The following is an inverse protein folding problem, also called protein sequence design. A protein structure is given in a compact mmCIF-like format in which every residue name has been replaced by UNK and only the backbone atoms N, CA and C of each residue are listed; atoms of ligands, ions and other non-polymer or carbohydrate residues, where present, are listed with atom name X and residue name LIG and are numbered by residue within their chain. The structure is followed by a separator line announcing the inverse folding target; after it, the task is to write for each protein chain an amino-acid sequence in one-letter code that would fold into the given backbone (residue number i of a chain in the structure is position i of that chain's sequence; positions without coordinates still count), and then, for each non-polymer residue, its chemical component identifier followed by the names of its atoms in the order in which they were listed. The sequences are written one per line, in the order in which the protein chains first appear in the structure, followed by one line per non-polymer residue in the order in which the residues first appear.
data_IF_776512267265
#
_entry.id   IF_776512267265
#
_cell.length_a   1.000
_cell.length_b   1.000
_cell.length_c   1.000
_cell.angle_alpha   90.00
_cell.angle_beta   90.00
_cell.angle_gamma   90.00
#
_symmetry.space_group_name_H-M   'P 1'
#
loop_
_entity.id
_entity.type
_entity.pdbx_description
1 polymer ?
#
# COMPACT_ATOMS: atom_id res chain seq x y z
N UNK A 1 -23.59 16.51 -2.50
CA UNK A 1 -24.02 15.10 -2.02
C UNK A 1 -23.09 14.09 -1.17
N UNK A 2 -22.85 13.57 -0.50
CA UNK A 2 -22.29 12.82 0.30
C UNK A 2 -22.00 10.98 -0.17
N UNK A 3 -21.21 10.97 -1.19
CA UNK A 3 -21.29 9.39 -1.53
C UNK A 3 -20.69 8.50 -0.15
N UNK A 4 -21.86 7.29 -0.25
CA UNK A 4 -21.63 6.89 0.83
C UNK A 4 -20.06 6.14 0.94
N UNK A 5 -19.43 5.65 2.16
CA UNK A 5 -17.90 4.97 1.77
C UNK A 5 -18.22 3.71 1.06
N UNK A 6 -19.58 2.84 0.93
CA UNK A 6 -19.42 1.64 0.19
C UNK A 6 -19.09 2.13 -1.29
N UNK A 7 -19.51 3.08 -1.91
CA UNK A 7 -19.53 3.31 -2.57
C UNK A 7 -18.26 4.11 -3.24
N UNK A 8 -17.62 4.95 -2.22
CA UNK A 8 -15.81 5.36 -2.74
C UNK A 8 -15.26 4.19 -2.84
N UNK A 9 -15.42 2.96 -1.65
CA UNK A 9 -14.66 1.89 -1.83
C UNK A 9 -14.79 1.16 -3.02
N UNK A 10 -15.82 0.95 -3.85
CA UNK A 10 -16.21 0.21 -4.75
C UNK A 10 -15.34 1.46 -5.78
N UNK A 11 -15.43 2.19 -6.43
CA UNK A 11 -14.88 3.14 -6.81
C UNK A 11 -13.44 3.05 -7.26
N UNK A 12 -12.77 3.18 -6.25
CA UNK A 12 -11.81 3.07 -5.28
C UNK A 12 -11.23 1.22 -6.58
N UNK A 13 -11.83 0.56 -5.97
CA UNK A 13 -11.69 -0.44 -6.14
C UNK A 13 -11.45 -0.66 -7.86
N UNK A 14 -12.34 -0.23 -8.20
CA UNK A 14 -12.67 -0.63 -9.81
C UNK A 14 -11.96 -0.08 -10.66
N UNK A 15 -11.23 1.49 -9.94
CA UNK A 15 -10.32 2.13 -10.91
C UNK A 15 -8.81 1.56 -10.18
N UNK A 16 -8.11 0.52 -9.47
CA UNK A 16 -6.95 0.49 -8.84
C UNK A 16 -7.03 -1.13 -9.41
N UNK A 17 -8.00 -1.85 -9.95
CA UNK A 17 -7.86 -3.00 -10.95
C UNK A 17 -7.44 -3.08 -12.00
N UNK A 18 -7.82 -1.51 -12.51
CA UNK A 18 -7.35 -1.24 -14.21
C UNK A 18 -5.75 -1.33 -13.69
N UNK A 19 -4.77 -1.26 -13.05
CA UNK A 19 -3.74 -0.90 -12.67
C UNK A 19 -3.00 -2.14 -13.57
N UNK A 20 -1.47 -1.82 -14.05
CA UNK A 20 -1.33 -3.36 -14.52
C UNK A 20 -0.17 -3.53 -13.49
N UNK A 21 -0.02 -3.39 -12.32
CA UNK A 21 0.83 -3.96 -11.62
C UNK A 21 2.37 -3.83 -11.88
N UNK A 22 2.90 -3.03 -12.45
CA UNK A 22 4.14 -3.06 -13.20
C UNK A 22 4.99 -3.13 -12.03
N UNK A 23 6.14 -4.07 -12.70
CA UNK A 23 7.19 -4.54 -11.82
C UNK A 23 7.94 -3.36 -11.48
N UNK A 24 8.26 -2.33 -12.72
CA UNK A 24 9.11 -0.94 -12.72
C UNK A 24 8.10 -0.10 -12.96
N UNK A 25 7.53 0.35 -11.73
CA UNK A 25 6.40 1.27 -11.99
C UNK A 25 7.03 2.70 -12.52
N UNK A 26 6.80 3.09 -13.69
CA UNK A 26 7.06 4.36 -14.49
C UNK A 26 6.17 5.43 -13.14
N UNK A 27 4.96 5.18 -13.26
CA UNK A 27 4.18 6.13 -12.75
C UNK A 27 5.09 6.87 -10.97
N UNK A 28 5.68 5.89 -10.48
CA UNK A 28 6.75 6.11 -9.24
C UNK A 28 8.21 6.82 -9.62
N UNK A 29 8.67 6.27 -10.71
CA UNK A 29 9.75 6.95 -11.34
C UNK A 29 9.12 8.54 -11.97
N UNK A 30 8.28 8.67 -12.74
CA UNK A 30 8.05 9.75 -13.10
C UNK A 30 7.49 11.05 -11.74
N UNK A 31 7.06 10.39 -10.36
CA UNK A 31 6.88 11.43 -9.62
C UNK A 31 7.94 11.80 -8.90
N UNK A 32 7.78 13.42 -9.52
CA UNK A 32 8.81 14.55 -9.04
C UNK A 32 8.98 14.25 -7.13
N UNK A 33 7.83 14.75 -6.39
CA UNK A 33 8.30 14.39 -5.37
C UNK A 33 8.91 12.97 -4.19
N UNK A 34 9.14 12.68 -5.48
CA UNK A 34 9.10 10.64 -4.78
C UNK A 34 8.56 9.81 -3.77
N UNK A 35 7.58 10.57 -3.96
CA UNK A 35 5.96 9.35 -3.60
C UNK A 35 6.19 8.43 -4.46
N UNK A 36 5.65 6.86 -3.86
CA UNK A 36 5.57 5.68 -4.66
C UNK A 36 3.74 5.66 -4.70
N UNK A 37 3.47 6.19 -5.71
CA UNK A 37 1.97 5.67 -6.78
C UNK A 37 1.86 4.39 -6.66
N UNK A 38 2.95 3.77 -7.31
CA UNK A 38 2.62 2.11 -7.48
C UNK A 38 2.46 1.22 -6.37
N UNK A 39 3.11 2.26 -5.60
CA UNK A 39 3.14 0.68 -3.98
C UNK A 39 1.50 0.96 -3.63
N UNK A 40 0.91 2.89 -3.74
CA UNK A 40 -0.37 2.86 -3.15
C UNK A 40 -1.54 2.11 -4.16
N UNK A 41 -1.43 2.04 -5.77
CA UNK A 41 -2.11 1.59 -6.39
C UNK A 41 -2.16 -0.48 -5.63
N UNK A 42 -0.75 -0.89 -5.90
CA UNK A 42 -0.93 -2.06 -5.34
C UNK A 42 -1.59 -2.68 -4.08
N UNK A 43 -1.47 -1.62 -3.15
CA UNK A 43 -2.13 -1.67 -1.33
C UNK A 43 -3.69 -1.56 -2.05
N UNK A 44 -3.95 -0.59 -2.78
CA UNK A 44 -5.52 -0.53 -3.16
C UNK A 44 -6.01 -1.86 -3.47
N UNK A 45 -5.26 -2.43 -4.85
CA UNK A 45 -5.80 -3.81 -5.48
C UNK A 45 -5.70 -5.30 -4.48
N UNK A 46 -4.87 -5.22 -3.67
CA UNK A 46 -5.13 -5.99 -2.53
C UNK A 46 -6.02 -5.81 -1.88
N UNK A 47 -7.23 -4.88 -2.11
CA UNK A 47 -7.85 -4.60 -0.76
C UNK A 47 -7.47 -4.31 0.67
N UNK A 48 -6.43 -3.69 0.62
CA UNK A 48 -5.84 -3.63 2.18
C UNK A 48 -5.89 -1.81 2.05
N UNK A 49 -7.41 -1.57 2.14
CA UNK A 49 -8.08 -0.19 2.87
C UNK A 49 -7.06 0.27 3.49
N UNK A 50 -6.83 0.22 4.49
CA UNK A 50 -6.27 0.79 5.62
C UNK A 50 -4.81 0.96 5.47
N UNK A 51 -3.82 0.20 4.97
CA UNK A 51 -3.16 0.20 4.54
C UNK A 51 -2.53 1.55 3.06
N UNK A 52 -4.10 1.49 2.24
CA UNK A 52 -3.91 2.50 1.25
C UNK A 52 -4.29 3.52 2.08
N UNK A 53 -5.00 3.87 2.64
CA UNK A 53 -5.51 5.20 3.44
C UNK A 53 -4.34 5.41 3.80
N UNK A 54 -3.37 5.23 4.82
CA UNK A 54 -2.04 5.14 5.77
C UNK A 54 -0.97 6.25 4.80
N UNK A 55 -1.09 4.86 3.71
CA UNK A 55 0.20 5.49 2.16
C UNK A 55 -0.56 7.01 2.19
N UNK A 56 -2.27 7.03 1.19
CA UNK A 56 -2.38 8.03 0.91
C UNK A 56 -1.94 9.51 2.17
N UNK A 57 -2.17 9.13 2.91
CA UNK A 57 -1.52 10.25 4.64
C UNK A 57 -0.21 10.44 4.03
N UNK A 58 0.59 9.98 3.72
CA UNK A 58 2.13 10.42 3.27
C UNK A 58 2.54 11.04 2.61
N UNK A 59 1.13 10.95 1.17
CA UNK A 59 1.28 11.64 -0.38
C UNK A 59 0.99 13.30 0.00
N UNK A 60 0.77 13.93 0.70
CA UNK A 60 0.24 15.42 0.91
C UNK A 60 0.88 15.89 0.14
N UNK A 61 1.71 15.91 -0.33
CA UNK A 61 2.52 16.90 -1.55
C UNK A 61 1.77 16.25 -3.11
N UNK A 62 0.60 15.16 -3.03
CA UNK A 62 -0.29 15.27 -4.27
C UNK A 62 -0.88 15.59 -4.15
N UNK A 63 -1.55 16.76 -3.16
CA UNK A 63 -2.75 18.02 -3.27
C UNK A 63 -2.87 18.47 -4.36
N UNK A 64 -1.54 19.09 -3.97
CA UNK A 64 -1.06 20.43 -5.10
C UNK A 64 -0.40 20.17 -6.06
N UNK A 65 -0.39 18.76 -6.77
CA UNK A 65 0.43 18.56 -7.74
C UNK A 65 0.33 18.94 -9.01
N UNK A 66 0.59 19.86 -9.36
CA UNK A 66 0.64 20.11 -10.85
C UNK A 66 1.00 19.16 -12.02
N UNK A 67 0.26 18.97 -13.11
CA UNK A 67 0.49 18.33 -14.49
C UNK A 67 0.22 16.63 -14.24
N UNK A 68 0.37 16.19 -13.07
CA UNK A 68 0.11 14.60 -12.87
C UNK A 68 1.10 13.82 -13.22
N UNK A 69 2.49 13.81 -13.49
CA UNK A 69 3.28 13.58 -14.12
C UNK A 69 3.13 11.88 -13.96
N UNK A 70 3.01 11.39 -12.93
CA UNK A 70 2.82 10.08 -12.86
C UNK A 70 1.73 9.05 -13.46
N UNK A 71 0.63 10.07 -13.69
CA UNK A 71 -0.69 9.60 -14.26
C UNK A 71 -0.40 10.16 -16.16
N UNK A 72 0.51 11.18 -16.59
CA UNK A 72 1.11 11.02 -17.77
C UNK A 72 2.14 9.43 -18.11
N UNK A 73 2.58 9.25 -17.21
CA UNK A 73 3.98 8.32 -17.67
C UNK A 73 2.87 6.59 -17.52
N UNK A 74 2.04 6.87 -16.85
CA UNK A 74 1.23 5.51 -17.18
C UNK A 74 0.96 4.43 -18.48
N UNK A 75 1.36 3.47 -18.34
CA UNK A 75 1.14 2.71 -18.98
C UNK A 75 -0.19 2.15 -19.98
N UNK A 76 -1.18 2.44 -18.58
CA UNK A 76 -2.32 2.21 -18.93
C UNK A 76 -2.96 3.06 -19.87
N UNK A 77 -2.90 4.08 -20.34
CA UNK A 77 -2.99 5.26 -20.44
C UNK A 77 -2.88 5.25 -22.22
N UNK A 78 -1.76 3.79 -22.75
CA UNK A 78 -1.47 3.57 -23.90
C UNK A 78 -3.14 2.78 -24.83
N UNK A 79 -3.82 2.19 -23.85
CA UNK A 79 -4.70 1.05 -24.11
C UNK A 79 -5.82 1.56 -23.88
N UNK A 80 -6.03 2.24 -23.01
CA UNK A 80 -7.70 3.22 -22.96
C UNK A 80 -7.36 4.82 -22.02
N UNK A 81 -7.04 4.23 -20.57
CA UNK A 81 -6.99 6.24 -20.50
C UNK A 81 -5.94 5.50 -19.13
N UNK A 82 -5.52 6.82 -18.62
CA UNK A 82 -4.32 6.78 -17.38
C UNK A 82 -5.00 6.33 -15.96
N UNK A 83 -4.63 5.56 -15.25
CA UNK A 83 -5.23 5.30 -13.29
C UNK A 83 -5.03 6.97 -13.22
N UNK A 84 -6.57 7.56 -12.45
CA UNK A 84 -7.00 8.52 -12.18
C UNK A 84 -5.83 8.71 -10.30
N UNK A 85 -4.41 8.75 -10.35
CA UNK A 85 -3.99 7.95 -9.42
C UNK A 85 -3.91 9.29 -8.26
N UNK A 86 -3.76 10.86 -8.26
CA UNK A 86 -4.10 11.91 -7.62
C UNK A 86 -5.93 11.84 -7.26
N UNK A 87 -6.80 11.20 -7.73
CA UNK A 87 -8.03 11.57 -8.04
C UNK A 87 -8.19 9.83 -6.40
N UNK A 88 -7.72 8.81 -6.92
CA UNK A 88 -7.52 7.83 -5.56
C UNK A 88 -6.65 8.30 -4.50
N UNK A 89 -5.51 9.35 -4.44
CA UNK A 89 -4.65 9.72 -3.11
C UNK A 89 -6.04 10.87 -2.39
N UNK A 90 -6.88 11.46 -3.05
CA UNK A 90 -7.51 12.57 -2.45
C UNK A 90 -8.82 11.55 -1.97
N UNK A 91 -9.24 10.62 -2.44
CA UNK A 91 -10.53 10.02 -1.96
C UNK A 91 -9.93 9.29 -0.53
N UNK A 92 -8.49 8.59 -0.81
CA UNK A 92 -7.68 7.93 0.73
C UNK A 92 -7.64 8.96 1.57
N UNK A 93 -7.49 9.91 1.67
CA UNK A 93 -6.57 11.18 2.46
C UNK A 93 -8.65 11.92 2.70
N UNK A 94 -9.70 12.10 2.29
CA UNK A 94 -11.05 12.25 3.01
C UNK A 94 -11.28 10.97 3.81
N UNK A 95 -11.04 9.84 4.18
CA UNK A 95 -10.99 8.64 4.59
C UNK A 95 -10.98 8.84 5.87
N UNK A 96 -11.43 8.67 7.20
CA UNK A 96 -10.69 8.67 8.38
C UNK A 96 -9.80 7.98 8.56
N UNK A 97 -8.64 8.38 9.37
CA UNK A 97 -7.42 7.72 9.62
C UNK A 97 -7.68 6.34 10.52
N UNK A 98 -7.10 5.20 10.47
CA UNK A 98 -7.45 4.16 10.70
C UNK A 98 -6.75 4.01 11.99
N UNK A 99 -5.84 4.82 12.48
CA UNK A 99 -4.84 5.06 13.25
C UNK A 99 -5.47 5.90 14.64
N UNK A 100 -6.66 6.61 14.02
CA UNK A 100 -7.30 7.91 14.97
C UNK A 100 -8.03 6.55 15.73
N UNK A 101 -8.78 5.85 14.93
CA UNK A 101 -10.13 5.18 15.96
C UNK A 101 -9.68 3.98 16.58
N UNK A 102 -8.38 3.38 16.80
CA UNK A 102 -7.63 2.40 17.37
C UNK A 102 -7.02 2.49 18.24
N UNK A 103 -6.54 3.11 19.60
CA UNK A 103 -5.28 3.00 20.20
C UNK A 103 -4.65 1.72 20.09
N UNK A 104 -3.77 1.45 19.44
CA UNK A 104 -2.85 0.02 19.50
C UNK A 104 -2.80 -0.10 20.99
N UNK A 105 -3.51 -0.21 21.68
CA UNK A 105 -3.42 -0.56 23.27
C UNK A 105 -2.76 -2.14 23.01
N UNK A 106 -1.30 -2.07 23.26
CA UNK A 106 -0.60 -3.43 23.25
C UNK A 106 -0.55 -4.50 22.36
N UNK A 107 0.71 -4.50 21.63
CA UNK A 107 0.74 -5.58 20.71
C UNK A 107 0.07 -6.58 21.27
N UNK A 108 -0.55 -7.50 20.93
CA UNK A 108 -0.77 -8.95 21.36
C UNK A 108 0.32 -9.49 22.04
N UNK A 109 0.41 -9.89 23.07
CA UNK A 109 1.38 -11.39 23.66
C UNK A 109 1.32 -12.24 22.35
N UNK A 110 2.47 -12.38 20.76
CA UNK A 110 2.12 -13.72 19.99
C UNK A 110 3.13 -14.48 20.35
N UNK A 111 3.50 -14.90 21.32
CA UNK A 111 4.31 -15.58 22.10
C UNK A 111 3.57 -16.80 21.97
N UNK A 112 4.33 -17.75 21.86
CA UNK A 112 3.83 -19.44 21.66
C UNK A 112 4.86 -20.48 22.14
N UNK A 113 4.70 -21.40 23.01
CA UNK A 113 5.11 -22.72 22.92
C UNK A 113 5.34 -23.92 22.23
N UNK A 114 6.33 -23.80 21.37
CA UNK A 114 6.43 -24.91 20.03
C UNK A 114 7.43 -25.74 20.32
N UNK A 115 7.22 -27.14 20.31
CA UNK A 115 8.10 -27.99 21.04
C UNK A 115 8.70 -27.72 22.38
N UNK A 116 8.25 -27.36 23.26
CA UNK A 116 8.72 -27.07 24.62
C UNK A 116 9.74 -25.83 24.30
N UNK A 117 9.78 -24.75 23.72
CA UNK A 117 10.73 -24.01 23.58
C UNK A 117 9.91 -22.43 23.77
N UNK A 118 10.32 -21.60 24.25
CA UNK A 118 9.24 -20.46 24.32
C UNK A 118 9.58 -19.60 23.01
N UNK A 119 8.60 -19.57 22.14
CA UNK A 119 9.21 -18.65 20.79
C UNK A 119 8.49 -17.14 21.03
N UNK A 120 9.06 -16.31 20.24
CA UNK A 120 8.16 -14.82 20.96
C UNK A 120 7.24 -14.67 19.62
N UNK A 121 7.06 -15.62 18.95
CA UNK A 121 5.67 -15.24 18.05
C UNK A 121 5.27 -16.69 17.05
N UNK A 122 4.42 -16.98 16.56
CA UNK A 122 4.38 -18.16 15.61
C UNK A 122 4.48 -18.03 14.28
N UNK A 123 5.74 -17.03 13.55
CA UNK A 123 5.86 -17.30 12.46
C UNK A 123 8.02 -17.95 12.76
N UNK A 124 7.80 -18.89 11.81
CA UNK A 124 9.09 -19.67 11.17
C UNK A 124 9.65 -19.61 10.18
N UNK A 125 10.66 -19.54 9.86
CA UNK A 125 11.36 -18.95 8.71
C UNK A 125 11.41 -20.52 8.06
N UNK A 126 11.15 -20.77 6.75
CA UNK A 126 11.61 -22.11 6.30
C UNK A 126 12.66 -22.05 5.93
N UNK A 127 13.32 -23.16 5.80
CA UNK A 127 15.01 -23.50 5.35
C UNK A 127 14.99 -22.96 4.01
N UNK A 128 15.36 -22.22 3.48
CA UNK A 128 16.20 -21.35 2.01
C UNK A 128 17.35 -21.06 2.48
N UNK A 129 18.27 -20.81 1.23
CA UNK A 129 19.36 -20.64 0.61
C UNK A 129 20.13 -19.14 1.84
N UNK A 130 18.67 -18.29 2.02
CA UNK A 130 18.99 -16.68 2.84
C UNK A 130 18.78 -17.27 3.94
N UNK A 131 18.41 -18.40 4.91
CA UNK A 131 18.28 -18.34 5.84
C UNK A 131 19.70 -18.64 6.63
N UNK A 132 19.83 -19.95 5.93
CA UNK A 132 21.75 -20.75 6.06
C UNK A 132 22.97 -19.86 5.60
N UNK A 133 22.66 -18.68 5.34
CA UNK A 133 24.05 -17.80 5.58
C UNK A 133 23.65 -16.44 6.51
N UNK A 134 22.34 -16.14 7.11
CA UNK A 134 22.13 -15.77 8.23
C UNK A 134 22.58 -16.43 9.51
N UNK A 135 22.08 -17.62 9.86
CA UNK A 135 21.80 -18.74 10.72
C UNK A 135 23.53 -19.06 10.70
N UNK A 136 24.22 -19.52 10.15
CA UNK A 136 25.76 -19.34 9.82
C UNK A 136 26.66 -18.31 10.57
N UNK A 137 26.09 -17.34 10.41
CA UNK A 137 26.94 -16.13 10.77
C UNK A 137 26.40 -15.55 12.04
N UNK A 138 25.53 -16.25 12.90
CA UNK A 138 25.15 -15.73 14.07
C UNK A 138 25.55 -16.62 15.70
N UNK A 139 26.30 -17.38 15.31
CA UNK A 139 27.38 -18.35 15.32
C UNK A 139 28.88 -17.69 15.34
#
# INVERSE_FOLDING_TARGET
MKTNLLQRKRLLTEESNRCYMCDDPVCTKACKPGLDPGRLLRTCKMDNLAGAILRAYQMEACRDCDGHPCEKACLRGRTDRAISITQIVRQLQDMPNPTDSSPLTSSPDLAIDFCGIRCANPFILASSPAVSYTHLRAH
#
